data_IF_276369992068
#
_entry.id   IF_276369992068
#
_cell.length_a   1.000
_cell.length_b   1.000
_cell.length_c   1.000
_cell.angle_alpha   90.00
_cell.angle_beta   90.00
_cell.angle_gamma   90.00
#
_symmetry.space_group_name_H-M   'P 1'
#
loop_
_entity.id
_entity.type
_entity.pdbx_description
1 polymer ?
#
# COMPACT_ATOMS: atom_id res chain seq x y z
N UNK A 1 6.68 -38.04 -57.27
CA UNK A 1 6.98 -36.25 -56.77
C UNK A 1 6.75 -36.39 -55.62
N UNK A 2 7.63 -36.15 -54.61
CA UNK A 2 7.75 -36.13 -53.03
C UNK A 2 7.56 -34.96 -52.28
N UNK A 3 6.13 -34.78 -51.51
CA UNK A 3 5.39 -34.26 -51.12
C UNK A 3 6.25 -34.34 -49.61
N UNK A 4 7.37 -34.16 -49.68
CA UNK A 4 8.06 -34.19 -48.05
C UNK A 4 7.39 -32.58 -47.64
N UNK A 5 6.95 -32.98 -46.23
CA UNK A 5 6.02 -32.19 -45.61
C UNK A 5 6.84 -31.69 -44.21
N UNK A 6 7.87 -30.99 -44.12
CA UNK A 6 8.55 -30.63 -43.17
C UNK A 6 7.83 -30.06 -42.38
N UNK A 7 6.58 -30.66 -41.54
CA UNK A 7 6.47 -30.20 -40.09
C UNK A 7 7.27 -29.57 -39.17
N UNK A 8 7.68 -28.66 -39.44
CA UNK A 8 8.83 -27.56 -38.33
C UNK A 8 7.85 -27.97 -37.14
N UNK A 9 7.89 -28.84 -36.01
CA UNK A 9 7.23 -28.70 -35.06
C UNK A 9 7.63 -27.31 -34.30
N UNK A 10 7.53 -26.22 -34.28
CA UNK A 10 7.88 -24.84 -33.55
C UNK A 10 7.53 -25.02 -32.16
N UNK A 11 8.56 -25.37 -31.36
CA UNK A 11 8.28 -25.89 -29.98
C UNK A 11 7.81 -24.97 -28.99
N UNK A 12 6.64 -24.90 -28.82
CA UNK A 12 5.71 -23.87 -28.55
C UNK A 12 6.60 -22.33 -27.75
N UNK A 13 6.53 -21.33 -27.96
CA UNK A 13 7.21 -20.40 -27.16
C UNK A 13 5.91 -20.11 -25.91
N UNK A 14 4.87 -20.50 -25.92
CA UNK A 14 4.05 -20.96 -24.73
C UNK A 14 4.62 -21.15 -23.06
N UNK A 15 5.70 -21.77 -23.02
CA UNK A 15 6.49 -21.99 -21.59
C UNK A 15 7.39 -20.80 -21.55
N UNK A 16 7.90 -20.41 -22.39
CA UNK A 16 8.51 -18.92 -22.12
C UNK A 16 7.52 -17.52 -22.37
N UNK A 17 6.78 -17.76 -23.12
CA UNK A 17 5.80 -16.54 -23.05
C UNK A 17 5.21 -16.34 -21.51
N UNK A 18 5.34 -17.57 -20.98
CA UNK A 18 4.33 -18.00 -20.07
C UNK A 18 5.10 -17.53 -18.49
N UNK A 19 6.42 -17.91 -18.54
CA UNK A 19 8.03 -17.42 -17.71
C UNK A 19 7.73 -15.98 -17.92
N UNK A 20 7.57 -15.21 -18.50
CA UNK A 20 8.00 -13.87 -19.13
C UNK A 20 6.69 -13.31 -18.12
N UNK A 21 5.26 -13.46 -18.91
CA UNK A 21 4.17 -13.31 -18.41
C UNK A 21 4.26 -13.41 -16.42
N UNK A 22 4.58 -14.75 -16.23
CA UNK A 22 4.79 -14.89 -14.74
C UNK A 22 6.17 -14.03 -14.28
N UNK A 23 7.07 -13.55 -14.22
CA UNK A 23 8.06 -12.52 -14.55
C UNK A 23 7.44 -11.05 -14.00
N UNK A 24 7.00 -10.97 -15.25
CA UNK A 24 6.39 -9.22 -15.01
C UNK A 24 5.34 -9.24 -14.61
N UNK A 25 3.95 -10.59 -13.99
CA UNK A 25 3.18 -10.30 -13.35
C UNK A 25 3.04 -10.65 -11.85
N UNK A 26 4.02 -11.46 -11.72
CA UNK A 26 4.15 -11.95 -10.33
C UNK A 26 4.76 -10.84 -9.65
N UNK A 27 5.02 -9.66 -9.68
CA UNK A 27 5.43 -8.27 -8.69
C UNK A 27 3.69 -7.62 -9.21
N UNK A 28 3.07 -7.58 -9.82
CA UNK A 28 1.61 -7.13 -9.92
C UNK A 28 0.87 -7.75 -9.14
N UNK A 29 1.27 -8.27 -7.87
CA UNK A 29 0.39 -8.08 -6.42
C UNK A 29 -0.83 -7.25 -7.09
N UNK A 30 -2.03 -7.89 -6.38
CA UNK A 30 -2.97 -6.73 -6.65
C UNK A 30 -2.62 -5.74 -5.30
N UNK A 31 -2.90 -4.58 -5.77
CA UNK A 31 -2.33 -3.25 -4.74
C UNK A 31 -3.59 -3.33 -4.10
N UNK A 32 -3.45 -4.33 -3.14
CA UNK A 32 -4.74 -3.94 -2.50
C UNK A 32 -4.57 -2.65 -1.53
N UNK A 33 -5.53 -1.84 -1.49
CA UNK A 33 -5.92 -0.97 -0.73
C UNK A 33 -5.43 -1.26 0.39
N UNK A 34 -3.85 -0.60 1.17
CA UNK A 34 -3.34 -0.82 2.05
C UNK A 34 -4.15 -0.51 3.34
N UNK A 35 -4.31 -1.50 4.32
CA UNK A 35 -5.63 -1.26 5.18
C UNK A 35 -4.73 -1.00 6.42
N UNK A 36 -5.00 0.30 7.51
CA UNK A 36 -4.16 0.32 8.97
C UNK A 36 -5.47 0.84 9.66
N UNK A 37 -4.88 -0.14 10.94
CA UNK A 37 -5.62 0.09 12.16
C UNK A 37 -5.64 0.60 13.04
N UNK A 38 -6.57 1.62 13.50
CA UNK A 38 -5.82 2.17 14.72
C UNK A 38 -7.55 2.61 15.77
N UNK A 39 -6.37 2.26 17.11
CA UNK A 39 -7.49 2.52 18.25
C UNK A 39 -7.26 3.77 19.02
N UNK A 40 -8.66 4.17 18.96
CA UNK A 40 -9.07 5.00 19.99
C UNK A 40 -9.86 5.57 21.06
N UNK A 41 -9.09 5.31 22.54
CA UNK A 41 -9.55 5.82 23.85
C UNK A 41 -10.46 7.36 23.70
N UNK A 42 -11.74 7.56 23.70
CA UNK A 42 -12.16 8.44 24.34
C UNK A 42 -12.82 8.44 25.71
N UNK A 43 -12.98 9.45 26.61
CA UNK A 43 -14.19 9.41 27.54
C UNK A 43 -15.69 9.76 27.13
N UNK A 44 -16.69 9.29 27.55
CA UNK A 44 -18.18 9.26 27.88
C UNK A 44 -17.97 10.94 27.00
N UNK A 45 -17.38 11.88 28.11
CA UNK A 45 -17.73 13.49 27.50
C UNK A 45 -17.01 13.94 26.20
N UNK A 46 -15.86 13.15 26.16
CA UNK A 46 -14.98 13.53 24.78
C UNK A 46 -16.23 12.85 23.71
N UNK A 47 -16.69 11.45 23.83
CA UNK A 47 -17.91 10.73 22.97
C UNK A 47 -18.64 11.42 22.44
N UNK A 48 -19.67 12.40 23.54
CA UNK A 48 -20.67 13.13 23.47
C UNK A 48 -20.42 14.37 23.45
N UNK A 49 -19.18 14.92 23.21
CA UNK A 49 -19.65 16.73 22.76
C UNK A 49 -18.19 16.34 21.35
N UNK A 50 -18.13 15.73 20.95
CA UNK A 50 -17.45 15.56 19.69
C UNK A 50 -16.19 15.77 19.78
N UNK A 51 -14.78 15.41 19.49
CA UNK A 51 -13.37 16.10 19.99
C UNK A 51 -12.37 15.47 18.37
N UNK A 52 -11.68 16.40 18.34
CA UNK A 52 -10.70 16.49 17.57
C UNK A 52 -9.39 15.43 18.06
N UNK A 53 -9.39 14.18 17.13
CA UNK A 53 -8.02 13.55 18.05
C UNK A 53 -6.93 13.52 16.74
N UNK A 54 -5.36 13.82 17.31
CA UNK A 54 -4.48 13.21 16.64
C UNK A 54 -4.00 12.04 16.33
N UNK A 55 -4.13 11.40 15.11
CA UNK A 55 -3.46 10.13 14.62
C UNK A 55 -2.01 10.28 14.11
N UNK A 56 -1.04 10.02 14.95
CA UNK A 56 0.26 9.69 14.22
C UNK A 56 0.58 8.12 13.43
N UNK A 57 0.26 8.07 12.25
CA UNK A 57 0.40 6.79 11.30
C UNK A 57 1.58 7.01 10.39
N UNK A 58 1.83 5.61 9.97
CA UNK A 58 3.05 5.89 9.42
C UNK A 58 3.02 4.63 8.38
N UNK A 59 3.04 5.72 6.95
CA UNK A 59 2.78 5.02 5.70
C UNK A 59 4.02 4.33 4.71
N UNK A 60 3.86 3.43 4.51
CA UNK A 60 4.81 3.06 3.59
C UNK A 60 5.08 3.63 2.58
N UNK A 61 6.23 4.64 1.77
CA UNK A 61 6.18 5.02 0.66
C UNK A 61 7.42 4.81 -0.23
N UNK A 62 7.74 4.88 -1.21
CA UNK A 62 8.47 4.77 -2.20
C UNK A 62 9.60 5.35 -2.23
N UNK A 63 10.71 5.52 -2.27
CA UNK A 63 11.78 6.32 -2.24
C UNK A 63 12.01 7.15 -3.50
N UNK A 64 11.73 8.48 -3.35
CA UNK A 64 11.43 9.69 -4.10
C UNK A 64 13.07 9.88 -5.28
N UNK A 65 13.97 9.20 -4.51
CA UNK A 65 15.12 9.56 -5.44
C UNK A 65 15.50 8.04 -6.36
N UNK A 66 15.03 7.30 -6.06
CA UNK A 66 15.38 5.70 -6.61
C UNK A 66 14.24 5.90 -7.61
N UNK A 67 12.86 5.93 -7.40
CA UNK A 67 11.46 5.74 -7.80
C UNK A 67 11.40 4.00 -7.10
N UNK A 68 11.54 3.57 -6.45
CA UNK A 68 11.60 2.28 -5.87
C UNK A 68 12.66 1.29 -6.21
N UNK A 69 13.57 1.68 -7.04
CA UNK A 69 14.98 0.88 -7.48
C UNK A 69 15.76 0.20 -6.62
N UNK A 70 15.76 0.95 -5.52
CA UNK A 70 16.88 0.74 -4.74
C UNK A 70 18.03 1.35 -4.83
N UNK A 71 18.63 1.42 -6.01
CA UNK A 71 20.11 2.45 -7.24
C UNK A 71 19.54 3.23 -8.10
N UNK A 72 20.79 3.90 -7.83
CA UNK A 72 21.26 5.16 -8.65
C UNK A 72 22.23 5.24 -9.00
N UNK A 73 21.96 4.55 -10.85
CA UNK A 73 22.55 4.49 -11.87
C UNK A 73 23.31 3.71 -11.33
N UNK A 74 24.61 2.95 -10.93
CA UNK A 74 25.20 1.72 -10.89
C UNK A 74 25.38 1.91 -9.16
N UNK A 75 25.20 2.44 -8.02
CA UNK A 75 25.43 2.55 -7.02
C UNK A 75 24.10 2.14 -5.87
N UNK A 76 24.08 1.85 -4.81
CA UNK A 76 23.33 1.65 -4.14
C UNK A 76 22.32 3.18 -3.62
N UNK A 77 21.38 3.55 -3.28
CA UNK A 77 20.66 4.79 -3.29
C UNK A 77 21.11 5.41 -1.65
N UNK A 78 21.65 6.61 -1.96
CA UNK A 78 21.93 6.86 -0.46
C UNK A 78 21.10 7.48 0.37
N UNK A 79 19.77 7.27 -0.38
CA UNK A 79 18.03 7.82 0.73
C UNK A 79 18.05 6.51 1.08
N UNK A 80 17.65 5.89 0.33
CA UNK A 80 16.85 4.35 1.26
C UNK A 80 18.16 3.29 1.43
N UNK A 81 19.29 3.47 1.03
CA UNK A 81 20.46 2.68 1.38
C UNK A 81 20.02 1.33 0.88
N UNK A 82 19.67 1.13 -0.77
CA UNK A 82 19.35 0.07 -1.55
C UNK A 82 17.76 -0.85 -1.14
N UNK A 83 17.16 -0.12 -0.11
CA UNK A 83 15.80 -0.45 0.36
C UNK A 83 14.84 -0.59 -1.05
N UNK A 84 14.67 0.79 -1.69
CA UNK A 84 13.53 1.36 -2.82
C UNK A 84 12.31 1.60 -1.84
N UNK A 85 12.21 1.61 -0.95
CA UNK A 85 11.53 2.37 0.24
C UNK A 85 11.45 2.68 1.43
N UNK A 86 10.30 3.76 1.98
CA UNK A 86 10.77 4.19 3.44
C UNK A 86 9.60 3.79 4.09
N UNK A 87 9.11 4.68 5.38
CA UNK A 87 8.32 5.18 6.36
C UNK A 87 8.00 6.32 6.80
N UNK A 88 6.62 7.04 5.86
CA UNK A 88 6.63 8.23 6.53
C UNK A 88 5.46 7.84 7.22
N UNK A 89 5.75 9.06 8.51
CA UNK A 89 4.90 9.73 9.70
C UNK A 89 4.02 10.61 9.01
N UNK A 90 2.60 10.46 9.10
CA UNK A 90 1.82 11.44 9.27
C UNK A 90 0.84 11.50 10.37
N UNK A 91 1.05 12.69 10.70
CA UNK A 91 -0.04 13.63 11.82
C UNK A 91 -0.89 13.82 11.07
N UNK A 92 -2.73 12.60 11.09
CA UNK A 92 -3.82 13.23 10.77
C UNK A 92 -4.41 13.64 11.87
N UNK A 93 -5.27 15.20 11.52
CA UNK A 93 -6.51 14.88 12.80
C UNK A 93 -7.64 15.06 12.01
N UNK A 94 -8.08 14.08 12.64
CA UNK A 94 -9.61 13.64 12.32
C UNK A 94 -10.69 13.60 12.98
N UNK A 95 -11.94 14.52 12.94
CA UNK A 95 -13.00 14.69 13.98
C UNK A 95 -13.77 13.70 14.16
N UNK A 96 -13.97 13.42 15.66
CA UNK A 96 -15.13 12.35 15.88
C UNK A 96 -16.37 12.89 16.17
N UNK A 97 -17.71 12.88 15.44
CA UNK A 97 -18.93 13.77 15.63
C UNK A 97 -19.59 13.08 16.80
N UNK A 98 -20.01 14.00 17.88
CA UNK A 98 -20.94 13.91 18.84
C UNK A 98 -21.84 12.78 18.47
N UNK A 99 -21.71 12.03 20.09
CA UNK A 99 -22.59 11.01 20.00
C UNK A 99 -22.31 9.63 19.46
N UNK A 100 -21.19 9.65 19.37
CA UNK A 100 -20.27 8.12 19.20
C UNK A 100 -20.32 7.00 20.11
N UNK A 101 -20.54 6.23 19.78
CA UNK A 101 -20.93 4.89 21.28
C UNK A 101 -19.34 4.09 20.98
N UNK A 102 -19.05 3.23 21.61
CA UNK A 102 -17.96 2.50 22.08
C UNK A 102 -18.14 1.32 21.10
N UNK A 103 -17.19 0.83 20.36
CA UNK A 103 -17.19 -0.24 19.28
C UNK A 103 -17.53 0.73 17.46
N UNK A 104 -18.12 2.18 17.98
CA UNK A 104 -17.66 2.64 16.60
C UNK A 104 -16.48 2.89 15.39
N UNK A 105 -16.86 2.47 14.22
CA UNK A 105 -15.87 1.98 13.69
C UNK A 105 -15.74 3.18 12.49
N UNK A 106 -14.96 3.92 12.29
CA UNK A 106 -14.95 5.17 11.23
C UNK A 106 -13.80 4.59 10.05
N UNK A 107 -14.09 4.48 8.90
CA UNK A 107 -13.12 4.41 7.89
C UNK A 107 -13.30 5.73 6.80
N UNK A 108 -11.81 5.95 6.39
CA UNK A 108 -11.36 6.81 5.45
C UNK A 108 -10.13 6.82 4.64
N UNK A 109 -10.14 6.96 3.43
CA UNK A 109 -9.18 6.82 2.54
C UNK A 109 -8.22 7.93 2.57
N UNK A 110 -6.91 7.89 2.56
CA UNK A 110 -5.79 8.61 2.38
C UNK A 110 -4.94 8.40 1.35
N UNK A 111 -4.23 9.46 0.53
CA UNK A 111 -3.33 9.17 -0.64
C UNK A 111 -2.11 10.18 -0.38
N UNK A 112 -1.16 9.41 0.97
CA UNK A 112 -0.05 10.72 1.13
C UNK A 112 0.98 10.94 -0.21
N UNK A 113 1.80 11.89 -0.16
CA UNK A 113 2.76 11.51 -1.09
C UNK A 113 3.42 10.60 -1.40
N UNK A 114 4.06 10.15 -2.40
CA UNK A 114 4.54 9.32 -2.84
C UNK A 114 4.62 7.73 -1.89
N UNK A 115 3.26 7.70 -1.39
CA UNK A 115 2.80 6.49 -0.91
C UNK A 115 1.39 5.73 -1.48
N UNK A 116 0.86 4.69 -1.49
CA UNK A 116 -0.38 4.20 -1.77
C UNK A 116 -1.57 4.76 -0.99
N UNK A 117 -2.73 4.99 -2.33
CA UNK A 117 -4.16 4.81 -1.24
C UNK A 117 -4.15 4.02 -0.12
N UNK A 118 -4.44 4.53 1.12
CA UNK A 118 -4.57 3.81 2.51
C UNK A 118 -5.94 3.82 3.43
N UNK A 119 -6.30 2.66 3.06
CA UNK A 119 -7.62 2.79 3.78
C UNK A 119 -7.44 2.74 5.35
N UNK A 120 -7.85 3.66 6.45
CA UNK A 120 -7.70 3.91 7.92
C UNK A 120 -9.05 3.52 8.55
N UNK A 121 -9.34 1.71 9.08
CA UNK A 121 -10.23 1.81 9.97
C UNK A 121 -9.81 2.28 11.47
N UNK A 122 -10.39 3.26 11.75
CA UNK A 122 -10.16 3.87 13.54
C UNK A 122 -11.45 3.25 14.06
N UNK A 123 -11.24 2.53 15.29
CA UNK A 123 -12.38 2.17 16.19
C UNK A 123 -12.21 3.11 17.42
N UNK A 124 -13.40 3.29 17.86
CA UNK A 124 -13.49 4.00 18.97
C UNK A 124 -13.82 3.16 19.95
N UNK A 125 -13.15 3.24 21.11
CA UNK A 125 -13.09 2.83 22.22
C UNK A 125 -13.78 3.76 23.74
N UNK A 126 -14.86 3.60 23.93
CA UNK A 126 -15.17 4.70 25.18
C UNK A 126 -15.24 3.87 26.58
N UNK A 127 -14.22 4.77 27.38
CA UNK A 127 -14.54 4.58 28.57
C UNK A 127 -14.69 5.41 29.42
#
# INVERSE_FOLDING_TARGET
>A
MLADEVAIDFPSMAPIVARMRAAFFAEAGERGVATRRAEVELTAQQADRGVRVPLDLTFPHTCPACGGRGESWTDRCGLCDGSGAGFLSHRLHFRVPPGVRHGTRLRFSVTPPHAFETHIEVRIAVQ
#
